data_IF_905632782858
#
_entry.id   IF_905632782858
#
_cell.length_a   1.000
_cell.length_b   1.000
_cell.length_c   1.000
_cell.angle_alpha   90.00
_cell.angle_beta   90.00
_cell.angle_gamma   90.00
#
_symmetry.space_group_name_H-M   'P 1'
#
loop_
_entity.id
_entity.type
_entity.pdbx_description
1 polymer ?
#
# COMPACT_ATOMS: atom_id res chain seq x y z
N UNK A 1 1.32 -42.44 21.48
CA UNK A 1 2.84 -42.58 20.99
C UNK A 1 2.67 -41.30 20.15
N UNK A 2 2.97 -39.59 20.19
CA UNK A 2 3.27 -39.42 19.76
C UNK A 2 4.09 -38.90 18.91
N UNK A 3 4.47 -38.86 17.73
CA UNK A 3 5.46 -38.40 16.99
C UNK A 3 5.34 -37.23 16.49
N UNK A 4 6.71 -36.69 17.20
CA UNK A 4 6.78 -35.39 16.59
C UNK A 4 7.02 -34.90 15.42
N UNK A 5 5.71 -33.60 14.99
CA UNK A 5 5.69 -33.45 13.59
C UNK A 5 7.31 -32.60 13.21
N UNK A 6 8.11 -33.12 12.58
CA UNK A 6 9.16 -32.82 12.04
C UNK A 6 8.53 -31.32 11.48
N UNK A 7 9.28 -30.33 11.62
CA UNK A 7 8.89 -28.88 10.89
C UNK A 7 10.13 -28.80 9.77
N UNK A 8 9.50 -29.12 8.57
CA UNK A 8 10.28 -28.74 7.66
C UNK A 8 10.39 -27.78 7.56
N UNK A 9 11.50 -27.07 8.01
CA UNK A 9 12.11 -25.76 7.68
C UNK A 9 12.73 -25.57 5.66
N UNK A 10 11.07 -25.40 4.96
CA UNK A 10 11.64 -25.48 3.78
C UNK A 10 12.08 -24.45 3.54
N UNK A 11 13.31 -24.28 3.45
CA UNK A 11 14.61 -23.37 3.01
C UNK A 11 14.10 -22.78 1.55
N UNK A 12 13.69 -21.59 1.77
CA UNK A 12 13.06 -21.21 0.34
C UNK A 12 14.89 -20.23 -0.10
N UNK A 13 14.81 -20.97 -1.45
CA UNK A 13 15.97 -20.13 -2.17
C UNK A 13 15.53 -19.00 -2.80
N UNK A 14 16.27 -18.06 -1.75
CA UNK A 14 15.39 -16.41 -2.29
C UNK A 14 16.21 -16.05 -3.23
N UNK A 15 15.66 -15.53 -4.19
CA UNK A 15 16.28 -14.49 -5.62
C UNK A 15 16.98 -13.38 -4.81
N UNK A 16 18.12 -13.08 -5.41
CA UNK A 16 18.64 -11.42 -5.40
C UNK A 16 17.10 -11.01 -6.28
N UNK A 17 16.44 -9.50 -5.59
CA UNK A 17 15.88 -8.65 -6.22
C UNK A 17 14.88 -7.75 -5.24
N UNK A 18 14.66 -6.92 -5.71
CA UNK A 18 13.95 -5.78 -5.04
C UNK A 18 12.43 -6.75 -4.87
N UNK A 19 12.34 -6.51 -2.99
CA UNK A 19 10.84 -6.86 -2.82
C UNK A 19 10.15 -5.86 -2.17
N UNK A 20 8.62 -6.22 -3.29
CA UNK A 20 7.86 -4.95 -2.50
C UNK A 20 7.21 -5.74 -1.69
N UNK A 21 7.52 -5.15 -0.38
CA UNK A 21 6.71 -6.21 1.35
C UNK A 21 5.55 -5.32 1.65
N UNK A 22 4.20 -5.47 1.11
CA UNK A 22 2.78 -5.13 1.74
C UNK A 22 2.81 -5.14 3.26
N UNK A 23 2.40 -4.21 3.17
CA UNK A 23 2.03 -4.11 5.50
C UNK A 23 0.32 -3.98 5.62
N UNK A 24 0.11 -4.23 6.90
CA UNK A 24 -1.27 -4.31 7.06
C UNK A 24 -1.80 -3.03 6.78
N UNK A 25 -3.06 -2.68 6.71
CA UNK A 25 -4.54 -1.76 6.40
C UNK A 25 -4.12 -1.07 7.60
N UNK A 26 -4.93 -2.10 8.94
CA UNK A 26 -4.89 -2.03 10.34
C UNK A 26 -4.18 -2.69 10.89
N UNK A 27 -4.42 -2.29 12.74
CA UNK A 27 -3.74 -3.13 13.47
C UNK A 27 -4.32 -4.46 13.87
N UNK A 28 -4.21 -5.40 13.09
CA UNK A 28 -4.87 -6.56 13.01
C UNK A 28 -4.01 -8.23 13.07
N UNK A 29 -4.32 -9.25 13.19
CA UNK A 29 -3.23 -10.33 12.86
C UNK A 29 -2.20 -10.70 11.42
N UNK A 30 -1.14 -10.29 11.50
CA UNK A 30 -0.95 -10.50 10.05
C UNK A 30 -1.04 -11.73 8.92
N UNK A 31 -1.56 -12.99 9.49
CA UNK A 31 -2.35 -14.17 9.16
C UNK A 31 -3.60 -13.50 8.24
N UNK A 32 -4.05 -12.71 8.70
CA UNK A 32 -5.79 -12.46 8.52
C UNK A 32 -5.69 -11.70 6.98
N UNK A 33 -4.51 -11.08 6.45
CA UNK A 33 -4.03 -10.28 5.02
C UNK A 33 -2.50 -10.27 4.53
N UNK A 34 -1.98 -11.18 5.16
CA UNK A 34 -0.73 -11.17 4.84
C UNK A 34 -0.37 -12.89 4.50
N UNK A 35 0.56 -13.47 3.29
CA UNK A 35 0.19 -15.10 2.93
C UNK A 35 1.90 -14.96 4.18
N UNK A 36 1.66 -16.34 4.64
CA UNK A 36 2.88 -17.18 5.11
C UNK A 36 4.27 -16.77 4.60
N UNK A 37 4.34 -17.17 2.71
CA UNK A 37 5.43 -16.69 2.23
C UNK A 37 6.17 -15.73 2.32
N UNK A 38 5.55 -14.16 2.78
CA UNK A 38 5.88 -12.99 2.81
C UNK A 38 6.64 -12.86 4.28
N UNK A 39 6.33 -13.58 5.14
CA UNK A 39 6.84 -13.51 6.65
C UNK A 39 8.13 -13.91 6.70
N UNK A 40 8.82 -15.24 5.52
CA UNK A 40 9.59 -16.30 5.30
C UNK A 40 10.66 -15.14 4.58
N UNK A 41 10.05 -14.55 3.47
CA UNK A 41 10.92 -13.98 2.59
C UNK A 41 11.56 -12.95 3.25
N UNK A 42 10.58 -11.69 4.31
CA UNK A 42 11.00 -10.63 5.39
C UNK A 42 12.02 -11.06 6.13
N UNK A 43 12.46 -12.53 6.74
CA UNK A 43 13.19 -13.09 7.73
C UNK A 43 14.54 -12.88 6.80
N UNK A 44 14.94 -12.95 5.65
CA UNK A 44 16.27 -13.56 5.00
C UNK A 44 16.87 -11.90 4.68
N UNK A 45 15.50 -10.60 4.25
CA UNK A 45 16.34 -9.79 4.04
C UNK A 45 16.93 -8.74 4.85
N UNK A 46 18.19 -8.05 4.71
CA UNK A 46 19.05 -7.22 5.42
C UNK A 46 19.13 -6.33 5.19
N UNK A 47 18.48 -5.56 3.62
CA UNK A 47 18.23 -4.36 3.21
C UNK A 47 16.73 -3.71 3.42
N UNK A 48 16.60 -2.86 3.52
CA UNK A 48 15.33 -2.21 3.46
C UNK A 48 15.01 -0.49 3.01
N UNK A 49 14.62 0.16 2.22
CA UNK A 49 14.12 0.99 1.80
C UNK A 49 12.99 1.02 2.57
N UNK A 50 12.59 2.53 3.44
CA UNK A 50 11.65 2.59 3.87
C UNK A 50 10.91 3.81 4.40
N UNK A 51 9.92 4.11 4.35
CA UNK A 51 9.23 5.19 4.57
C UNK A 51 9.66 5.81 6.15
N UNK A 52 9.26 5.38 7.00
CA UNK A 52 9.77 5.48 8.31
C UNK A 52 10.46 4.36 8.99
N UNK A 53 11.63 4.44 9.60
CA UNK A 53 12.72 3.42 10.32
C UNK A 53 12.10 2.72 11.23
N UNK A 54 11.10 3.65 12.31
CA UNK A 54 10.37 3.52 13.24
C UNK A 54 9.32 2.62 12.96
N UNK A 55 8.25 2.44 11.97
CA UNK A 55 7.18 2.11 11.80
C UNK A 55 7.33 0.80 10.97
N UNK A 56 8.79 0.62 10.18
CA UNK A 56 9.03 -0.57 9.42
C UNK A 56 9.43 -1.53 10.62
N UNK A 57 10.96 -0.97 11.63
CA UNK A 57 11.32 -2.29 12.45
C UNK A 57 9.94 -2.83 13.82
N UNK A 58 9.03 -2.09 13.85
CA UNK A 58 7.76 -2.36 14.26
C UNK A 58 6.77 -3.21 13.63
N UNK A 59 6.56 -3.44 12.44
CA UNK A 59 6.55 -4.14 11.46
C UNK A 59 7.47 -5.49 11.76
N UNK A 60 8.90 -5.68 10.89
CA UNK A 60 9.69 -6.79 11.43
C UNK A 60 9.78 -7.25 12.71
N UNK A 61 9.52 -6.81 13.49
CA UNK A 61 9.51 -6.93 14.90
C UNK A 61 7.79 -8.04 14.96
N UNK A 62 6.69 -7.78 14.47
CA UNK A 62 5.43 -7.94 14.52
C UNK A 62 5.69 -9.15 13.28
N UNK A 63 6.60 -9.36 12.08
CA UNK A 63 6.74 -10.33 11.81
C UNK A 63 7.03 -11.78 12.13
N UNK A 64 8.45 -11.50 12.76
CA UNK A 64 8.88 -12.04 13.74
C UNK A 64 10.17 -11.74 14.52
N UNK A 65 9.45 -12.29 16.14
CA UNK A 65 10.38 -11.34 17.41
C UNK A 65 11.87 -11.60 17.13
N UNK A 66 12.16 -13.07 16.42
CA UNK A 66 14.13 -13.45 16.47
C UNK A 66 14.29 -12.37 15.58
N UNK A 67 13.79 -11.44 14.52
CA UNK A 67 14.84 -10.35 13.53
C UNK A 67 15.55 -9.89 14.62
N UNK A 68 16.93 -9.66 14.11
CA UNK A 68 17.95 -9.06 14.83
C UNK A 68 17.86 -7.97 14.40
N UNK A 69 17.32 -6.57 14.26
CA UNK A 69 16.87 -5.35 13.78
C UNK A 69 18.09 -4.86 13.95
N UNK A 70 19.11 -4.84 14.74
CA UNK A 70 20.07 -4.08 15.12
C UNK A 70 21.10 -4.55 13.52
N UNK A 71 21.18 -5.69 13.14
CA UNK A 71 21.47 -6.65 12.07
C UNK A 71 21.25 -5.62 10.59
N UNK A 72 20.01 -4.93 10.16
CA UNK A 72 19.76 -4.79 9.24
C UNK A 72 20.11 -3.20 8.96
N UNK A 73 20.18 -2.94 7.78
CA UNK A 73 20.58 -1.73 7.01
C UNK A 73 19.21 -1.07 6.55
N UNK A 74 18.75 0.62 7.05
CA UNK A 74 17.67 0.78 6.47
C UNK A 74 18.08 1.91 5.84
N UNK A 75 17.85 1.91 4.09
CA UNK A 75 17.60 3.48 3.84
C UNK A 75 16.29 4.00 3.39
N UNK A 76 16.33 5.76 4.55
CA UNK A 76 15.13 6.47 4.21
C UNK A 76 14.68 7.06 2.69
N UNK A 77 13.28 6.31 2.65
CA UNK A 77 13.04 7.42 1.68
C UNK A 77 11.30 7.98 1.74
N UNK A 78 11.74 9.04 1.40
CA UNK A 78 10.49 10.43 1.97
C UNK A 78 10.73 11.57 0.80
N UNK A 79 9.23 12.15 0.70
CA UNK A 79 9.14 13.29 0.03
C UNK A 79 10.32 14.12 0.04
N UNK A 80 11.32 14.20 0.55
CA UNK A 80 12.60 14.97 0.62
C UNK A 80 13.88 14.04 0.03
N UNK A 81 13.57 13.16 -0.11
CA UNK A 81 14.76 12.50 -0.65
C UNK A 81 14.87 12.54 -2.45
N UNK A 82 16.30 13.41 -2.11
CA UNK A 82 16.46 13.70 -3.61
C UNK A 82 16.78 12.38 -4.64
N UNK A 83 16.64 12.07 -6.11
CA UNK A 83 16.54 11.62 -7.67
C UNK A 83 17.83 10.81 -6.98
N UNK A 84 18.87 11.25 -6.99
CA UNK A 84 20.28 11.07 -6.86
C UNK A 84 20.52 10.08 -6.09
N UNK A 85 20.62 10.35 -4.95
CA UNK A 85 20.64 9.49 -3.54
C UNK A 85 19.81 8.48 -3.89
N UNK A 86 18.57 8.14 -4.79
CA UNK A 86 17.91 6.90 -4.75
C UNK A 86 18.87 6.03 -5.21
N UNK A 87 20.02 6.38 -6.35
CA UNK A 87 20.76 5.43 -7.06
C UNK A 87 21.22 4.57 -6.21
N UNK A 88 21.82 4.98 -4.94
CA UNK A 88 22.97 4.63 -3.85
C UNK A 88 22.30 3.64 -3.40
N UNK A 89 20.79 3.53 -2.96
CA UNK A 89 20.31 2.64 -1.89
C UNK A 89 20.25 1.23 -2.92
N UNK A 90 20.23 1.12 -4.28
CA UNK A 90 20.11 0.15 -4.75
C UNK A 90 21.74 -0.77 -4.72
N UNK A 91 22.44 0.17 -4.27
CA UNK A 91 24.03 -0.99 -4.03
C UNK A 91 24.18 -2.18 -3.96
N UNK A 92 23.40 -2.64 -2.55
CA UNK A 92 23.12 -3.82 -2.14
C UNK A 92 22.71 -4.78 -3.17
N UNK A 93 21.59 -4.28 -3.92
CA UNK A 93 21.26 -5.71 -4.63
C UNK A 93 21.68 -5.43 -5.91
N UNK A 94 22.67 -4.85 -6.68
CA UNK A 94 23.94 -4.46 -7.22
C UNK A 94 24.93 -5.85 -7.15
N UNK A 95 25.16 -5.48 -5.63
CA UNK A 95 26.14 -6.54 -4.81
C UNK A 95 25.46 -8.46 -5.06
N UNK A 96 24.41 -8.04 -5.11
CA UNK A 96 23.33 -9.54 -5.17
C UNK A 96 23.31 -9.84 -3.97
N UNK A 97 22.90 -8.76 -3.03
CA UNK A 97 21.77 -9.14 -1.70
C UNK A 97 20.62 -8.54 -2.28
N UNK A 98 19.36 -9.52 -1.74
CA UNK A 98 18.04 -9.52 -1.39
C UNK A 98 17.88 -8.08 -1.16
N UNK A 99 16.88 -6.96 -1.44
CA UNK A 99 16.31 -5.71 -0.67
C UNK A 99 14.92 -6.13 -0.28
N UNK A 100 13.90 -5.12 0.35
CA UNK A 100 12.89 -5.11 0.75
C UNK A 100 12.20 -3.26 0.24
N UNK A 101 11.17 -3.35 -0.04
CA UNK A 101 10.48 -1.98 -0.05
C UNK A 101 9.34 -2.22 1.25
N UNK A 102 9.55 -1.09 2.03
CA UNK A 102 8.43 -1.53 3.34
C UNK A 102 7.73 0.22 3.14
N UNK A 103 5.96 0.42 2.92
CA UNK A 103 5.59 1.75 2.74
C UNK A 103 4.74 1.91 4.60
N UNK A 104 4.27 2.66 4.74
CA UNK A 104 3.70 2.80 5.97
C UNK A 104 1.96 1.91 5.81
N UNK A 105 1.20 1.72 5.09
CA UNK A 105 0.58 0.53 4.95
C UNK A 105 -0.07 0.04 3.76
N UNK A 106 -0.33 -0.46 3.27
CA UNK A 106 -1.01 -1.19 1.90
C UNK A 106 0.57 -1.63 1.26
N UNK A 107 0.18 -1.58 0.07
CA UNK A 107 0.92 -2.09 -1.06
C UNK A 107 2.32 -0.69 -1.09
N UNK A 108 3.29 -1.59 -1.24
CA UNK A 108 4.31 -0.47 -1.71
C UNK A 108 4.23 0.20 -3.15
N UNK A 109 4.80 1.22 -3.31
CA UNK A 109 4.84 2.37 -4.43
C UNK A 109 3.24 2.59 -5.08
N UNK A 110 2.55 2.22 -4.25
CA UNK A 110 1.07 3.00 -4.78
C UNK A 110 0.39 3.83 -3.78
N UNK A 111 0.39 5.01 -4.28
CA UNK A 111 0.14 6.49 -3.58
C UNK A 111 0.86 7.03 -1.92
N UNK A 112 1.83 6.61 -2.39
CA UNK A 112 3.00 5.86 -1.37
C UNK A 112 5.09 6.01 -1.98
N UNK A 113 5.59 6.68 -1.64
CA UNK A 113 7.24 6.94 -1.79
C UNK A 113 7.41 4.92 -2.29
N UNK A 114 8.84 5.13 -3.38
CA UNK A 114 8.90 3.84 -3.68
C UNK A 114 8.67 3.77 -5.59
N UNK A 115 7.82 4.22 -5.64
CA UNK A 115 7.00 4.17 -7.23
C UNK A 115 9.16 4.52 -7.93
N UNK A 116 9.44 5.83 -7.77
CA UNK A 116 11.37 6.07 -8.35
C UNK A 116 11.97 5.02 -7.57
N UNK A 117 12.04 4.06 -6.97
CA UNK A 117 13.25 3.27 -7.00
C UNK A 117 12.77 1.96 -7.70
N UNK A 118 11.54 1.55 -7.63
CA UNK A 118 11.08 0.67 -8.40
C UNK A 118 11.47 0.77 -10.25
N UNK A 119 11.55 2.04 -10.65
CA UNK A 119 11.56 2.65 -12.08
C UNK A 119 13.26 2.81 -12.21
N UNK A 120 13.33 3.00 -11.58
CA UNK A 120 15.20 2.85 -11.46
C UNK A 120 15.95 1.67 -11.38
N UNK A 121 15.31 0.44 -10.63
CA UNK A 121 15.65 -1.07 -10.81
C UNK A 121 14.98 -1.91 -12.31
N UNK A 122 14.04 -0.93 -12.61
CA UNK A 122 13.48 -1.85 -13.83
C UNK A 122 14.53 -1.02 -14.99
N UNK A 123 15.25 0.25 -14.61
CA UNK A 123 16.14 0.70 -15.65
C UNK A 123 17.62 0.17 -15.55
N UNK A 124 17.25 -0.35 -14.51
CA UNK A 124 18.84 -1.16 -14.39
C UNK A 124 18.96 -2.47 -14.83
N UNK A 125 17.68 -2.74 -15.42
CA UNK A 125 17.71 -4.52 -15.43
C UNK A 125 17.81 -5.06 -14.27
N UNK A 126 17.40 -4.54 -12.95
CA UNK A 126 16.83 -5.79 -11.82
C UNK A 126 15.85 -6.07 -11.70
N UNK A 127 15.58 -7.18 -11.01
CA UNK A 127 14.76 -8.03 -11.19
C UNK A 127 13.64 -7.25 -9.17
N UNK A 128 12.44 -7.13 -9.90
CA UNK A 128 11.48 -6.17 -8.80
C UNK A 128 10.17 -7.39 -8.58
N UNK A 129 10.35 -8.17 -7.20
CA UNK A 129 9.01 -8.69 -7.31
C UNK A 129 7.99 -8.51 -6.04
N UNK A 130 6.90 -8.14 -6.44
CA UNK A 130 5.68 -7.72 -5.82
C UNK A 130 5.40 -8.86 -4.82
N UNK A 131 5.31 -8.77 -3.69
CA UNK A 131 4.75 -9.81 -2.93
C UNK A 131 2.81 -9.18 -2.53
N UNK A 132 2.10 -10.47 -2.54
CA UNK A 132 0.95 -10.12 -2.31
C UNK A 132 0.75 -9.98 -0.94
N UNK A 133 -0.48 -9.19 -0.92
CA UNK A 133 -0.93 -7.95 0.15
C UNK A 133 -2.46 -7.14 0.26
N UNK A 134 -2.50 -6.67 1.36
CA UNK A 134 -3.89 -6.03 1.00
C UNK A 134 -3.49 -4.41 0.37
N UNK A 135 -4.47 -4.27 -0.37
CA UNK A 135 -4.62 -2.72 -1.10
C UNK A 135 -5.63 -2.24 -0.85
N UNK A 136 -6.20 -1.09 0.11
CA UNK A 136 -7.66 -0.86 0.48
C UNK A 136 -8.36 -0.20 -0.75
N UNK A 137 -7.33 0.71 -2.10
CA UNK A 137 -8.15 0.55 -2.94
C UNK A 137 -9.11 -0.25 -3.92
N UNK A 138 -8.17 -1.73 -4.10
CA UNK A 138 -9.01 -2.92 -4.27
C UNK A 138 -10.25 -3.55 -3.40
N UNK A 139 -9.68 -3.42 -2.02
CA UNK A 139 -10.96 -4.12 -1.51
C UNK A 139 -11.98 -3.14 -1.30
N UNK A 140 -11.97 -1.83 -0.86
CA UNK A 140 -13.22 -0.55 -1.54
C UNK A 140 -13.64 -1.25 -2.85
N UNK A 141 -13.26 -1.06 -3.55
CA UNK A 141 -13.54 -1.34 -5.04
C UNK A 141 -14.74 -2.81 -4.87
N UNK A 142 -13.77 -3.71 -4.67
CA UNK A 142 -14.48 -5.09 -4.69
C UNK A 142 -15.95 -5.06 -3.83
N UNK A 143 -15.81 -4.49 -2.54
CA UNK A 143 -17.20 -4.11 -1.39
C UNK A 143 -18.15 -2.62 -2.17
N UNK A 144 -18.06 -1.99 -2.65
CA UNK A 144 -18.63 -1.05 -3.56
C UNK A 144 -19.89 -1.46 -4.07
N UNK A 145 -19.59 -2.77 -5.38
CA UNK A 145 -20.54 -2.74 -6.59
C UNK A 145 -20.43 -2.03 -7.37
N UNK A 146 -19.50 -1.19 -7.51
CA UNK A 146 -19.28 -0.54 -9.02
C UNK A 146 -18.68 -1.47 -9.90
N UNK A 147 -18.33 -0.43 -10.92
CA UNK A 147 -17.77 -1.33 -12.35
C UNK A 147 -16.41 -1.78 -11.93
N UNK A 148 -15.74 -2.74 -11.86
CA UNK A 148 -14.27 -3.07 -11.58
C UNK A 148 -13.56 -3.58 -12.83
N UNK A 149 -13.97 -3.40 -13.83
CA UNK A 149 -13.48 -3.58 -15.40
C UNK A 149 -12.72 -2.17 -15.82
N UNK A 150 -13.36 -0.81 -15.43
CA UNK A 150 -13.05 0.42 -16.10
C UNK A 150 -13.05 0.96 -14.51
N UNK A 151 -11.75 1.45 -14.04
CA UNK A 151 -11.60 2.19 -12.62
C UNK A 151 -10.67 3.68 -13.00
N UNK A 152 -10.83 4.45 -12.19
CA UNK A 152 -9.72 5.67 -11.97
C UNK A 152 -9.13 5.73 -10.78
N UNK A 153 -7.67 5.65 -9.86
CA UNK A 153 -7.20 5.78 -8.57
C UNK A 153 -6.95 7.44 -9.18
N UNK A 154 -7.49 8.05 -8.01
CA UNK A 154 -7.23 9.65 -8.37
C UNK A 154 -6.57 9.98 -7.40
N UNK A 155 -6.15 9.22 -6.03
CA UNK A 155 -5.38 9.60 -5.18
C UNK A 155 -5.67 11.06 -4.28
N UNK A 156 -4.85 12.01 -3.73
CA UNK A 156 -5.57 12.37 -2.72
C UNK A 156 -6.28 13.68 -3.56
N UNK A 157 -7.22 14.13 -3.32
CA UNK A 157 -7.83 15.18 -3.98
C UNK A 157 -7.64 16.81 -3.32
N UNK A 158 -7.07 17.54 -4.45
CA UNK A 158 -6.65 18.71 -4.25
C UNK A 158 -6.97 19.51 -3.03
N UNK A 159 -6.09 20.27 -1.96
CA UNK A 159 -6.92 20.93 -0.74
C UNK A 159 -7.14 21.98 -1.09
N UNK A 160 -6.82 23.20 -2.52
CA UNK A 160 -7.66 24.14 -2.90
C UNK A 160 -9.33 23.75 -3.29
N UNK A 161 -9.96 24.28 -2.64
CA UNK A 161 -11.39 24.21 -3.32
C UNK A 161 -11.76 24.52 -4.77
N UNK A 162 -11.40 25.25 -5.43
CA UNK A 162 -11.96 25.41 -6.79
C UNK A 162 -11.15 24.49 -8.04
N UNK A 163 -9.95 24.21 -7.45
CA UNK A 163 -9.01 23.05 -8.18
C UNK A 163 -9.90 21.45 -7.89
N UNK A 164 -10.20 21.51 -6.42
CA UNK A 164 -11.05 20.09 -6.01
C UNK A 164 -12.30 20.48 -6.73
N UNK A 165 -12.69 21.22 -6.81
CA UNK A 165 -14.40 21.02 -7.84
C UNK A 165 -14.28 20.76 -9.06
N UNK A 166 -13.06 21.92 -9.76
CA UNK A 166 -12.73 21.20 -11.20
C UNK A 166 -12.57 19.35 -10.91
N UNK A 167 -12.02 18.72 -10.47
CA UNK A 167 -11.54 17.48 -10.45
C UNK A 167 -13.00 16.55 -9.85
N UNK A 168 -13.88 17.15 -9.14
CA UNK A 168 -14.87 16.39 -8.90
C UNK A 168 -15.57 16.39 -10.34
N UNK A 169 -15.97 17.44 -11.19
CA UNK A 169 -16.81 17.63 -11.81
C UNK A 169 -15.95 17.00 -12.74
N UNK A 170 -15.01 16.78 -13.43
CA UNK A 170 -13.79 15.94 -13.99
C UNK A 170 -14.14 14.53 -13.73
N UNK A 171 -14.32 13.92 -12.45
CA UNK A 171 -14.99 12.47 -12.15
C UNK A 171 -16.46 12.07 -12.75
N UNK A 172 -17.20 13.16 -12.35
CA UNK A 172 -18.84 12.93 -12.62
C UNK A 172 -18.59 12.53 -14.15
N UNK A 173 -17.87 13.38 -14.91
CA UNK A 173 -18.06 12.71 -16.50
C UNK A 173 -17.91 11.50 -16.56
N UNK A 174 -16.61 11.11 -16.05
CA UNK A 174 -15.52 9.74 -16.37
C UNK A 174 -17.09 8.66 -15.75
N UNK A 175 -17.37 9.30 -14.55
CA UNK A 175 -18.34 8.10 -14.04
C UNK A 175 -19.63 8.37 -14.79
N UNK A 176 -20.01 9.13 -15.30
CA UNK A 176 -21.12 9.24 -16.97
C UNK A 176 -21.14 8.52 -17.76
N UNK A 177 -19.50 8.04 -18.18
CA UNK A 177 -18.88 7.56 -19.19
C UNK A 177 -18.63 5.96 -18.88
N UNK A 178 -19.14 5.44 -17.70
CA UNK A 178 -18.77 4.07 -16.97
C UNK A 178 -17.99 3.69 -16.62
N UNK A 179 -16.53 4.86 -16.27
CA UNK A 179 -15.49 4.48 -15.08
C UNK A 179 -15.71 5.48 -13.38
N UNK A 180 -15.31 3.68 -12.50
CA UNK A 180 -15.62 3.96 -11.52
C UNK A 180 -14.22 5.12 -10.85
N UNK A 181 -14.14 6.00 -10.16
CA UNK A 181 -13.70 6.75 -9.44
C UNK A 181 -13.41 6.41 -7.72
N UNK A 182 -11.70 6.59 -7.75
CA UNK A 182 -11.28 6.41 -6.74
C UNK A 182 -10.87 7.17 -5.77
N UNK A 183 -10.53 7.77 -4.30
CA UNK A 183 -9.78 8.38 -4.10
C UNK A 183 -9.79 8.31 -2.53
N UNK A 184 -8.88 8.70 -2.04
CA UNK A 184 -8.54 8.50 -0.35
C UNK A 184 -8.30 10.36 -0.01
N UNK A 185 -8.52 9.43 1.38
CA UNK A 185 -8.55 11.18 2.45
C UNK A 185 -8.08 10.70 3.31
N UNK A 186 -7.35 11.92 4.56
CA UNK A 186 -6.93 11.39 5.93
C UNK A 186 -8.03 11.73 6.85
N UNK A 187 -8.33 10.94 7.89
CA UNK A 187 -9.35 10.55 8.73
C UNK A 187 -9.57 11.94 9.21
N UNK A 188 -8.94 13.51 9.44
CA UNK A 188 -9.14 13.87 9.97
C UNK A 188 -9.55 15.33 9.18
N UNK A 189 -9.81 14.89 7.68
CA UNK A 189 -10.31 15.75 6.82
C UNK A 189 -11.60 14.78 6.01
N UNK A 190 -12.00 13.88 6.98
CA UNK A 190 -13.27 13.13 5.93
C UNK A 190 -14.32 13.62 6.47
N UNK A 191 -14.69 14.24 7.50
CA UNK A 191 -16.03 14.93 8.19
C UNK A 191 -16.51 15.95 7.02
N UNK A 192 -15.30 17.00 6.75
CA UNK A 192 -15.54 18.32 6.23
C UNK A 192 -15.55 17.80 4.47
N UNK A 193 -15.02 16.48 4.20
CA UNK A 193 -15.07 16.27 2.58
C UNK A 193 -16.02 15.94 2.32
N UNK A 194 -16.94 14.96 3.34
CA UNK A 194 -18.07 14.41 3.44
C UNK A 194 -19.33 15.77 2.99
N UNK A 195 -19.27 16.39 3.76
CA UNK A 195 -20.02 17.35 3.80
C UNK A 195 -20.40 18.17 2.37
N UNK A 196 -18.93 18.68 2.21
CA UNK A 196 -18.15 19.22 0.87
C UNK A 196 -19.30 18.13 -0.95
N UNK A 197 -18.98 16.89 -0.36
CA UNK A 197 -19.51 15.69 -1.40
C UNK A 197 -20.73 16.07 -1.52
N UNK A 198 -21.51 15.84 -0.33
CA UNK A 198 -22.80 15.70 -0.25
C UNK A 198 -23.80 17.33 -0.74
N UNK A 199 -22.83 18.36 -1.10
CA UNK A 199 -23.21 19.58 -1.93
C UNK A 199 -23.16 20.11 -3.08
N UNK A 200 -21.67 19.04 -3.63
CA UNK A 200 -21.11 19.54 -4.54
C UNK A 200 -21.64 18.57 -5.55
N UNK A 201 -21.65 17.00 -5.45
CA UNK A 201 -21.98 15.73 -6.32
C UNK A 201 -23.64 16.13 -6.47
N UNK A 202 -23.68 15.40 -7.86
CA UNK A 202 -25.26 15.22 -8.04
C UNK A 202 -26.08 14.28 -6.90
N UNK A 203 -27.11 14.68 -6.63
CA UNK A 203 -27.37 13.59 -5.00
C UNK A 203 -28.25 12.41 -5.64
N UNK A 204 -27.77 11.81 -6.84
CA UNK A 204 -28.37 10.47 -7.39
C UNK A 204 -27.25 9.86 -7.67
N UNK A 205 -26.32 10.40 -7.58
CA UNK A 205 -24.72 9.35 -8.11
C UNK A 205 -24.37 8.60 -6.77
N UNK A 206 -24.24 7.39 -7.60
CA UNK A 206 -23.83 6.77 -5.77
C UNK A 206 -22.15 6.86 -5.39
N UNK A 207 -22.31 7.09 -4.06
CA UNK A 207 -20.82 7.02 -3.34
C UNK A 207 -20.63 5.92 -2.76
N UNK A 208 -19.41 5.27 -2.65
CA UNK A 208 -19.06 4.50 -1.52
C UNK A 208 -18.05 4.82 -0.71
N UNK A 209 -18.28 4.35 0.74
CA UNK A 209 -17.30 5.25 1.82
C UNK A 209 -16.57 3.64 2.33
N UNK A 210 -15.46 3.86 2.18
CA UNK A 210 -15.04 2.48 2.87
C UNK A 210 -13.71 3.03 3.82
N UNK A 211 -14.52 2.82 5.47
CA UNK A 211 -13.53 3.06 6.32
C UNK A 211 -13.55 1.73 6.84
N UNK A 212 -11.18 2.06 7.51
CA UNK A 212 -10.83 0.76 8.32
C UNK A 212 -10.91 -0.22 7.80
N UNK A 213 -10.64 -0.39 6.56
CA UNK A 213 -10.87 -1.26 5.59
C UNK A 213 -9.48 -2.59 6.25
N UNK A 214 -10.10 -3.82 6.42
CA UNK A 214 -9.56 -5.09 7.10
C UNK A 214 -9.64 -4.61 8.24
N UNK A 215 -9.37 -3.88 9.44
CA UNK A 215 -9.49 -3.48 10.74
C UNK A 215 -10.92 -4.17 11.53
N UNK A 216 -10.99 -4.01 12.68
CA UNK A 216 -12.04 -4.59 13.61
C UNK A 216 -13.24 -3.46 13.32
N UNK A 217 -13.06 -2.34 13.16
CA UNK A 217 -14.73 -1.55 12.86
C UNK A 217 -14.94 -0.79 11.61
N UNK A 218 -14.34 -2.40 10.56
CA UNK A 218 -14.67 -1.70 8.83
C UNK A 218 -15.92 -1.40 8.47
N UNK A 219 -16.03 -0.42 8.11
CA UNK A 219 -17.54 -0.17 7.36
C UNK A 219 -16.96 0.14 5.83
N UNK A 220 -17.83 -0.62 5.19
CA UNK A 220 -17.94 -0.14 3.84
C UNK A 220 -19.65 -0.15 3.13
N UNK A 221 -19.79 1.32 2.75
CA UNK A 221 -21.41 1.55 2.40
C UNK A 221 -21.28 2.31 1.33
N UNK A 222 -22.51 1.83 0.26
CA UNK A 222 -22.67 2.15 -0.84
C UNK A 222 -24.26 2.89 -0.60
N UNK A 223 -24.11 4.78 -0.85
CA UNK A 223 -25.72 4.75 -0.98
C UNK A 223 -25.25 6.20 -1.80
N UNK A 224 -26.84 6.34 -2.56
CA UNK A 224 -26.69 7.81 -3.04
C UNK A 224 -25.97 9.13 -2.57
N UNK A 225 -26.15 9.69 -2.74
CA UNK A 225 -25.08 11.47 -2.26
C UNK A 225 -26.27 12.10 -1.55
N UNK A 226 -27.41 11.78 -1.90
CA UNK A 226 -29.06 12.64 -1.20
C UNK A 226 -29.02 11.42 0.23
N UNK A 227 -28.59 10.80 0.46
CA UNK A 227 -28.71 9.73 1.40
C UNK A 227 -27.23 10.34 2.82
#
# INVERSE_FOLDING_TARGET
>A
MFLPRLALTLHIEMETALYLIPVMLSDEPLDKVLPAYNLQIVKEIKYFIVENVRSARRFLKKCDRTIDIDSLTFYTLDEHTRPEEIGDYLNPLIEGNAMGVISEAGCPAIADPGADVVAMAQRRGLKVVPLVGPSSILLSLMASGFNGQSFAFQGYLPIDAAKRQKKLHEMERNVAAGQTQIFIETPYRNNKLVAELSQQLRGDLRLCVACDVTGATEEITTRPVRE
#
